data_IF_572144101120
#
_entry.id   IF_572144101120
#
_cell.length_a   1.000
_cell.length_b   1.000
_cell.length_c   1.000
_cell.angle_alpha   90.00
_cell.angle_beta   90.00
_cell.angle_gamma   90.00
#
_symmetry.space_group_name_H-M   'P 1'
#
loop_
_entity.id
_entity.type
_entity.pdbx_description
1 polymer ?
#
# COMPACT_ATOMS: atom_id res chain seq x y z
N UNK A 1 1.56 1.82 -68.54
CA UNK A 1 0.26 1.44 -67.44
C UNK A 1 0.63 0.88 -66.01
N UNK A 2 1.57 -0.25 -66.17
CA UNK A 2 2.49 -0.88 -65.24
C UNK A 2 3.02 -0.03 -63.96
N UNK A 3 3.54 0.83 -64.65
CA UNK A 3 4.97 1.62 -63.92
C UNK A 3 4.04 2.83 -62.63
N UNK A 4 2.76 2.99 -63.41
CA UNK A 4 1.78 4.27 -62.33
C UNK A 4 1.08 3.35 -61.61
N UNK A 5 0.46 1.93 -61.96
CA UNK A 5 0.01 1.17 -60.74
C UNK A 5 0.83 0.53 -59.61
N UNK A 6 2.17 0.47 -59.74
CA UNK A 6 3.29 -0.21 -58.92
C UNK A 6 3.45 1.12 -57.69
N UNK A 7 3.60 2.91 -58.24
CA UNK A 7 3.63 3.69 -57.63
C UNK A 7 2.58 4.20 -56.77
N UNK A 8 1.22 4.17 -56.77
CA UNK A 8 0.10 3.91 -56.41
C UNK A 8 -0.02 2.86 -55.37
N UNK A 9 0.34 1.58 -55.76
CA UNK A 9 0.50 0.63 -54.60
C UNK A 9 1.56 0.80 -53.57
N UNK A 10 2.73 1.35 -53.83
CA UNK A 10 3.65 1.92 -52.94
C UNK A 10 3.12 2.46 -51.77
N UNK A 11 2.15 3.67 -52.88
CA UNK A 11 1.68 5.29 -51.97
C UNK A 11 0.86 4.64 -50.87
N UNK A 12 -0.38 3.24 -50.95
CA UNK A 12 -1.31 2.70 -50.04
C UNK A 12 -0.64 2.03 -49.00
N UNK A 13 0.38 1.22 -49.55
CA UNK A 13 1.01 0.45 -48.78
C UNK A 13 1.74 1.11 -47.67
N UNK A 14 2.58 2.38 -47.98
CA UNK A 14 2.81 3.37 -47.18
C UNK A 14 2.04 4.31 -46.37
N UNK A 15 0.97 4.61 -46.36
CA UNK A 15 -0.37 5.04 -45.89
C UNK A 15 -0.96 3.94 -44.91
N UNK A 16 -0.90 2.79 -45.49
CA UNK A 16 -1.53 2.01 -44.10
C UNK A 16 -0.15 1.72 -43.20
N UNK A 17 1.01 1.60 -43.39
CA UNK A 17 2.35 1.81 -42.46
C UNK A 17 2.16 2.78 -41.30
N UNK A 18 1.78 4.02 -41.99
CA UNK A 18 1.61 5.50 -41.02
C UNK A 18 0.24 5.33 -40.53
N UNK A 19 -1.12 4.69 -40.73
CA UNK A 19 -1.89 5.17 -39.73
C UNK A 19 -1.33 3.54 -38.76
N UNK A 20 -0.37 3.20 -38.56
CA UNK A 20 -0.62 2.15 -37.40
C UNK A 20 0.44 2.71 -35.97
N UNK A 21 0.22 3.77 -36.20
CA UNK A 21 0.17 5.07 -34.54
C UNK A 21 -1.06 5.14 -33.95
N UNK A 22 -1.92 4.02 -34.08
CA UNK A 22 -2.36 3.93 -32.64
C UNK A 22 -1.99 3.95 -31.32
N UNK A 23 -1.45 4.68 -30.83
CA UNK A 23 -1.49 4.99 -29.37
C UNK A 23 -1.28 3.65 -28.33
N UNK A 24 -0.19 3.27 -28.19
CA UNK A 24 -0.14 2.18 -27.22
C UNK A 24 -0.82 2.17 -25.94
N UNK A 25 -2.03 1.82 -25.87
CA UNK A 25 -3.14 2.08 -24.82
C UNK A 25 -2.33 1.69 -23.90
N UNK A 26 -1.03 2.34 -22.87
CA UNK A 26 -0.77 1.20 -21.86
C UNK A 26 -2.34 1.38 -20.80
N UNK A 27 -2.21 -0.11 -20.71
CA UNK A 27 -3.92 -0.01 -20.06
C UNK A 27 -4.15 0.57 -18.96
N UNK A 28 -5.25 1.48 -19.20
CA UNK A 28 -6.12 2.17 -18.27
C UNK A 28 -5.83 2.40 -17.25
N UNK A 29 -4.55 2.29 -16.60
CA UNK A 29 -4.51 3.14 -15.69
C UNK A 29 -4.35 4.59 -15.79
N UNK A 30 -5.17 5.46 -15.60
CA UNK A 30 -5.40 6.66 -15.62
C UNK A 30 -4.12 7.05 -14.39
N UNK A 31 -3.25 8.28 -15.31
CA UNK A 31 -1.85 8.90 -14.69
C UNK A 31 -2.49 9.44 -13.20
N UNK A 32 -3.68 9.66 -13.21
CA UNK A 32 -4.12 10.49 -11.93
C UNK A 32 -4.27 9.46 -10.76
N UNK A 33 -5.05 8.04 -11.11
CA UNK A 33 -4.70 6.93 -10.18
C UNK A 33 -3.36 6.72 -9.72
N UNK A 34 -2.52 6.95 -10.73
CA UNK A 34 -0.83 6.77 -10.04
C UNK A 34 -0.27 7.58 -9.30
N UNK A 35 -1.08 8.88 -9.06
CA UNK A 35 -0.48 10.01 -8.37
C UNK A 35 -1.35 9.97 -7.44
N UNK A 36 -2.50 9.36 -7.30
CA UNK A 36 -3.02 8.80 -5.86
C UNK A 36 -2.79 8.55 -4.87
N UNK A 37 -3.06 9.05 -3.78
CA UNK A 37 -1.91 8.49 -2.39
C UNK A 37 -2.74 7.11 -2.20
N UNK A 38 -1.91 5.80 -2.35
CA UNK A 38 -2.01 4.63 -1.72
C UNK A 38 -3.43 4.46 -0.77
N UNK A 39 -4.92 4.34 -0.82
CA UNK A 39 -5.66 4.34 0.20
C UNK A 39 -5.67 2.91 0.86
N UNK A 40 -5.83 3.23 2.01
CA UNK A 40 -5.77 2.56 3.12
C UNK A 40 -7.03 1.05 2.90
N UNK A 41 -6.44 -0.38 3.11
CA UNK A 41 -7.52 -1.22 2.73
C UNK A 41 -8.72 -0.86 4.07
N UNK A 42 -9.56 -1.19 3.37
CA UNK A 42 -10.90 -1.26 4.20
C UNK A 42 -10.37 -1.81 5.97
N UNK A 43 -9.69 -2.91 5.83
CA UNK A 43 -9.06 -4.03 7.50
C UNK A 43 -8.29 -2.84 7.83
N UNK A 44 -7.33 -2.28 6.93
CA UNK A 44 -6.04 -0.93 7.59
C UNK A 44 -7.37 -0.30 8.29
N UNK A 45 -8.04 0.45 7.75
CA UNK A 45 -9.14 1.40 7.83
C UNK A 45 -10.07 1.03 9.40
N UNK A 46 -10.32 -0.15 9.66
CA UNK A 46 -11.37 -0.79 10.71
C UNK A 46 -9.78 -0.82 11.78
N UNK A 47 -8.79 -1.28 11.89
CA UNK A 47 -7.99 -1.27 12.42
C UNK A 47 -7.21 0.30 12.71
N UNK A 48 -7.32 0.49 12.47
CA UNK A 48 -6.52 2.20 12.57
C UNK A 48 -7.98 3.07 13.64
N UNK A 49 -8.97 3.14 12.91
CA UNK A 49 -10.28 3.39 13.76
C UNK A 49 -10.52 2.54 15.27
N UNK A 50 -10.11 1.59 15.28
CA UNK A 50 -9.77 0.44 16.54
C UNK A 50 -9.04 1.24 17.05
N UNK A 51 -7.81 1.61 16.92
CA UNK A 51 -6.85 1.89 17.92
C UNK A 51 -7.08 3.17 18.36
N UNK A 52 -7.21 4.57 17.12
CA UNK A 52 -7.79 5.66 17.68
C UNK A 52 -8.52 5.84 18.71
N UNK A 53 -9.46 4.62 18.57
CA UNK A 53 -10.63 4.85 19.55
C UNK A 53 -10.30 4.36 20.68
N UNK A 54 -9.45 3.24 20.95
CA UNK A 54 -8.81 3.22 22.25
C UNK A 54 -7.40 4.28 22.97
N UNK A 55 -7.03 4.79 21.98
CA UNK A 55 -5.92 5.97 22.13
C UNK A 55 -6.91 6.68 22.67
N UNK A 56 -7.85 7.61 22.37
CA UNK A 56 -8.75 8.45 22.28
C UNK A 56 -8.01 9.44 21.68
N UNK A 57 -7.39 9.21 21.04
CA UNK A 57 -6.52 10.34 19.68
C UNK A 57 -6.32 9.74 18.54
N UNK A 58 -6.01 10.95 17.59
CA UNK A 58 -5.26 10.08 16.38
C UNK A 58 -4.05 10.07 16.12
N UNK A 59 -3.91 8.89 15.70
CA UNK A 59 -2.11 8.47 16.11
C UNK A 59 -1.63 8.61 14.57
N UNK A 60 -0.24 8.48 14.17
CA UNK A 60 0.43 8.32 13.02
C UNK A 60 1.26 6.96 12.81
N UNK A 61 0.85 6.44 11.71
CA UNK A 61 1.25 4.90 10.87
C UNK A 61 3.08 5.41 11.11
N UNK A 62 3.75 4.45 11.51
CA UNK A 62 4.92 4.13 10.96
C UNK A 62 5.00 2.97 10.47
N UNK A 63 5.93 3.51 8.98
CA UNK A 63 5.92 2.43 8.44
C UNK A 63 7.09 1.70 8.44
N UNK A 64 7.95 0.20 8.86
CA UNK A 64 8.81 -0.84 8.54
C UNK A 64 9.74 -0.27 7.72
N UNK A 65 10.98 0.36 7.91
CA UNK A 65 12.21 0.61 6.77
C UNK A 65 12.56 -0.84 6.07
N UNK A 66 12.17 -1.70 6.27
CA UNK A 66 12.48 -3.18 5.39
C UNK A 66 11.58 -3.52 5.19
N UNK A 67 11.87 -4.60 4.12
CA UNK A 67 10.56 -5.77 3.63
C UNK A 67 10.41 -5.30 2.40
N UNK A 68 9.44 -6.47 1.32
CA UNK A 68 8.88 -6.09 0.15
C UNK A 68 8.08 -5.36 -0.22
N UNK A 69 7.15 -5.05 0.76
CA UNK A 69 6.11 -3.92 1.01
C UNK A 69 6.11 -3.58 2.56
N UNK A 70 6.39 -2.21 2.31
CA UNK A 70 6.47 -1.39 3.48
C UNK A 70 4.37 -1.05 3.54
N UNK A 71 4.24 -1.85 4.40
CA UNK A 71 2.83 -1.37 4.96
C UNK A 71 2.64 -1.28 6.68
N UNK A 72 1.87 -0.14 7.40
CA UNK A 72 1.86 0.11 8.54
C UNK A 72 0.97 -0.94 9.42
N UNK A 73 0.53 -1.16 8.26
CA UNK A 73 -0.06 -2.64 9.20
C UNK A 73 -0.35 -3.90 8.65
N UNK A 74 0.43 -4.96 9.24
CA UNK A 74 0.59 -6.18 8.85
C UNK A 74 -0.18 -7.07 9.73
N UNK A 75 -0.65 -8.04 8.76
CA UNK A 75 -1.63 -9.11 8.89
C UNK A 75 -0.77 -10.10 8.80
N UNK A 76 -0.75 -10.89 10.08
CA UNK A 76 -0.52 -12.31 10.20
C UNK A 76 -1.48 -13.43 11.43
N UNK A 77 -1.57 -14.51 10.84
CA UNK A 77 -1.74 -15.33 12.28
C UNK A 77 0.05 -15.61 13.06
N UNK A 78 -0.14 -14.93 14.14
CA UNK A 78 0.86 -14.39 15.08
C UNK A 78 0.94 -15.71 16.15
N UNK A 79 -0.37 -16.31 16.25
CA UNK A 79 -0.37 -16.98 17.37
C UNK A 79 -0.60 -18.69 17.33
N UNK A 80 -1.45 -19.31 16.06
CA UNK A 80 -1.28 -20.38 15.20
C UNK A 80 -2.51 -20.83 15.29
N UNK A 81 -3.63 -19.85 15.49
CA UNK A 81 -4.83 -19.91 16.04
C UNK A 81 -5.79 -20.58 14.77
N UNK A 82 -5.45 -19.85 13.55
CA UNK A 82 -5.59 -20.06 12.25
C UNK A 82 -6.25 -18.51 11.52
N UNK A 83 -6.65 -17.43 13.13
CA UNK A 83 -7.11 -16.23 12.46
C UNK A 83 -5.90 -15.19 12.16
N UNK A 84 -5.88 -14.31 11.49
CA UNK A 84 -4.97 -13.12 11.42
C UNK A 84 -4.94 -11.75 12.22
N UNK A 85 -4.21 -11.93 13.00
CA UNK A 85 -4.13 -10.57 14.24
C UNK A 85 -3.45 -9.60 12.94
N UNK A 86 -3.43 -7.87 13.63
CA UNK A 86 -3.08 -7.04 13.25
C UNK A 86 -1.73 -6.43 13.90
N UNK A 87 -0.72 -6.45 13.39
CA UNK A 87 0.44 -6.01 14.24
C UNK A 87 1.08 -4.05 13.66
N UNK A 88 0.59 -3.34 14.58
CA UNK A 88 0.74 -1.51 13.68
C UNK A 88 1.97 -1.06 14.66
N UNK A 89 2.94 -0.38 13.85
CA UNK A 89 4.07 0.81 14.23
C UNK A 89 3.03 1.84 13.75
N UNK A 90 3.00 2.72 15.36
CA UNK A 90 2.74 4.30 15.28
C UNK A 90 3.16 4.94 16.17
N UNK A 91 3.19 6.42 16.54
CA UNK A 91 3.31 7.28 17.52
C UNK A 91 2.20 7.64 17.62
N UNK A 92 2.25 8.28 18.87
CA UNK A 92 1.00 8.81 19.56
C UNK A 92 1.57 10.37 20.40
N UNK A 93 0.74 11.01 20.41
CA UNK A 93 1.34 12.52 21.16
C UNK A 93 1.47 12.41 22.78
N UNK A 94 -0.31 11.30 23.63
CA UNK A 94 0.19 10.99 24.49
C UNK A 94 1.36 10.18 24.97
N UNK A 95 1.45 9.25 23.91
CA UNK A 95 3.07 8.67 24.54
C UNK A 95 4.47 8.90 23.90
N UNK A 96 4.22 10.11 24.22
CA UNK A 96 5.36 11.35 23.49
C UNK A 96 6.07 10.35 22.17
N UNK A 97 7.17 10.96 21.49
CA UNK A 97 8.26 10.55 20.50
C UNK A 97 8.41 9.09 19.68
N UNK A 98 8.12 8.10 20.66
CA UNK A 98 8.38 6.58 20.73
C UNK A 98 7.51 6.15 19.96
N UNK A 99 8.02 5.40 19.14
CA UNK A 99 7.46 4.07 17.94
C UNK A 99 6.71 3.11 19.13
N UNK A 100 5.30 3.00 19.06
CA UNK A 100 5.25 2.00 19.98
C UNK A 100 4.65 0.49 18.84
N UNK A 101 4.40 -0.57 19.39
CA UNK A 101 3.55 -1.51 18.25
C UNK A 101 2.81 -2.12 19.14
N UNK A 102 1.69 -2.09 18.18
CA UNK A 102 0.44 -2.91 18.96
C UNK A 102 0.07 -4.56 17.75
N UNK A 103 -0.41 -5.35 18.69
CA UNK A 103 -0.98 -6.57 18.18
C UNK A 103 -2.37 -6.19 18.38
N UNK A 104 -3.72 -6.19 17.54
CA UNK A 104 -4.90 -6.31 17.65
C UNK A 104 -5.58 -7.81 17.29
N UNK A 105 -6.42 -8.22 17.52
CA UNK A 105 -7.00 -9.38 17.68
C UNK A 105 -8.64 -8.93 16.76
N UNK A 106 -9.11 -10.09 16.02
CA UNK A 106 -10.64 -9.38 15.07
C UNK A 106 -11.35 -10.51 16.24
N UNK A 107 -12.28 -9.89 16.53
CA UNK A 107 -13.66 -10.80 17.46
C UNK A 107 -14.50 -11.32 16.67
N UNK A 108 -15.41 -12.02 16.93
CA UNK A 108 -16.45 -12.33 16.14
C UNK A 108 -17.23 -12.28 15.06
N UNK A 109 -17.49 -10.84 15.37
CA UNK A 109 -18.45 -9.60 15.11
C UNK A 109 -17.64 -9.16 14.13
N UNK A 110 -16.49 -9.27 14.12
CA UNK A 110 -15.03 -8.52 13.45
C UNK A 110 -14.95 -7.07 13.24
N UNK A 111 -15.11 -7.31 14.75
CA UNK A 111 -14.48 -5.46 15.53
C UNK A 111 -13.21 -6.00 15.87
N UNK A 112 -12.43 -5.31 16.05
CA UNK A 112 -10.69 -4.93 16.37
C UNK A 112 -10.67 -4.57 17.90
N UNK A 113 -9.87 -5.45 18.70
CA UNK A 113 -9.40 -5.42 19.99
C UNK A 113 -8.16 -5.59 20.12
N UNK A 114 -7.37 -4.61 21.50
CA UNK A 114 -5.77 -4.67 21.34
C UNK A 114 -5.73 -5.87 22.26
N UNK A 115 -4.97 -6.90 21.75
CA UNK A 115 -4.45 -8.34 22.42
C UNK A 115 -3.13 -7.70 23.16
N UNK A 116 -1.94 -6.89 22.20
CA UNK A 116 -1.04 -6.78 23.01
C UNK A 116 -0.38 -5.44 22.45
N UNK A 117 0.33 -4.95 23.59
CA UNK A 117 0.80 -3.20 23.69
C UNK A 117 2.51 -3.70 23.66
N UNK A 118 3.22 -3.47 22.90
CA UNK A 118 4.91 -3.52 23.00
C UNK A 118 5.29 -1.65 23.38
N UNK A 119 5.24 -0.46 24.44
CA UNK A 119 5.48 0.14 24.86
C UNK A 119 7.47 0.65 24.48
N UNK A 120 7.40 1.95 23.83
CA UNK A 120 9.08 2.24 24.17
C UNK A 120 9.68 1.76 22.76
N UNK A 121 9.45 1.51 21.70
CA UNK A 121 10.51 1.38 20.70
C UNK A 121 11.29 2.29 20.92
N UNK A 122 12.20 2.32 21.28
CA UNK A 122 13.43 3.81 20.79
C UNK A 122 13.47 4.16 18.97
N UNK A 123 13.26 5.41 18.92
CA UNK A 123 13.56 5.98 17.18
C UNK A 123 14.55 5.32 16.63
N UNK A 124 15.66 4.99 17.66
CA UNK A 124 17.03 4.67 17.49
C UNK A 124 17.49 3.35 17.12
N UNK A 125 16.32 1.94 17.19
CA UNK A 125 16.53 0.55 16.44
C UNK A 125 17.27 0.89 15.14
N UNK A 126 18.65 1.63 14.64
CA UNK A 126 18.91 1.14 13.68
C UNK A 126 20.40 1.69 13.51
N UNK A 127 20.82 1.77 14.69
CA UNK A 127 23.12 2.36 14.99
C UNK A 127 22.88 0.99 15.83
N UNK A 128 22.93 0.20 15.23
CA UNK A 128 24.16 -1.19 15.57
C UNK A 128 25.74 -0.59 15.32
N UNK A 129 26.09 0.08 16.62
CA UNK A 129 27.49 -0.21 16.89
C UNK A 129 28.13 -1.40 15.92
N UNK A 130 28.81 -1.15 14.74
CA UNK A 130 30.04 -1.80 14.46
C UNK A 130 31.15 -1.43 15.27
#
# INVERSE_FOLDING_TARGET
MLRNRMRLCAALLCCVLLCSCDGIVLGGKNVEELLRAPRPSERQSAVQTALNAYLGETLQLKYPRGGAEPDPVIFADLDGDGAEEAAVLYTAESKGQNVHLSVLEQDGSGGWSIAYEVMGLSTEIGRAHV
#
